data_IF_894633061191
#
_entry.id   IF_894633061191
#
_cell.length_a   1.000
_cell.length_b   1.000
_cell.length_c   1.000
_cell.angle_alpha   90.00
_cell.angle_beta   90.00
_cell.angle_gamma   90.00
#
_symmetry.space_group_name_H-M   'P 1'
#
loop_
_entity.id
_entity.type
_entity.pdbx_description
1 polymer ?
#
# COMPACT_ATOMS: atom_id res chain seq x y z
N UNK A 1 -2.60 5.22 -54.82
CA UNK A 1 -3.49 6.29 -54.15
C UNK A 1 -3.53 5.25 -52.81
N UNK A 2 -3.43 5.40 -51.68
CA UNK A 2 -3.56 5.13 -50.46
C UNK A 2 -2.71 4.24 -50.56
N UNK A 3 -1.13 4.41 -49.86
CA UNK A 3 -0.67 3.66 -49.00
C UNK A 3 0.30 5.03 -48.10
N UNK A 4 -0.67 5.93 -48.05
CA UNK A 4 0.17 7.32 -47.46
C UNK A 4 -0.40 8.12 -46.50
N UNK A 5 -1.61 7.96 -46.21
CA UNK A 5 -2.38 8.49 -45.41
C UNK A 5 -3.27 8.17 -43.38
N UNK A 6 -2.97 7.10 -43.50
CA UNK A 6 -3.09 6.77 -42.18
C UNK A 6 -1.86 6.77 -40.98
N UNK A 7 -1.11 7.73 -41.07
CA UNK A 7 0.43 7.99 -39.79
C UNK A 7 0.21 9.42 -39.42
N UNK A 8 -0.73 10.30 -39.68
CA UNK A 8 -1.33 11.47 -39.28
C UNK A 8 -2.14 12.01 -38.05
N UNK A 9 -2.47 11.12 -37.89
CA UNK A 9 -3.69 11.16 -36.76
C UNK A 9 -3.90 10.70 -35.75
N UNK A 10 -2.47 9.88 -34.91
CA UNK A 10 -2.14 9.51 -33.63
C UNK A 10 -1.13 10.16 -32.94
N UNK A 11 -0.93 11.41 -32.85
CA UNK A 11 0.03 12.61 -32.58
C UNK A 11 -0.94 12.99 -31.34
N UNK A 12 -1.64 12.61 -30.40
CA UNK A 12 -2.25 12.99 -29.29
C UNK A 12 -2.20 12.47 -28.13
N UNK A 13 -1.69 11.53 -27.81
CA UNK A 13 -1.55 10.63 -26.78
C UNK A 13 -0.59 11.55 -25.44
N UNK A 14 -1.64 11.61 -24.86
CA UNK A 14 -1.24 11.95 -23.09
C UNK A 14 0.08 12.68 -22.81
N UNK A 15 0.10 14.27 -23.59
CA UNK A 15 1.10 14.99 -22.60
C UNK A 15 0.69 15.11 -21.33
N UNK A 16 1.47 14.82 -20.51
CA UNK A 16 1.54 14.70 -18.77
C UNK A 16 1.48 16.77 -18.81
N UNK A 17 0.81 17.52 -17.80
CA UNK A 17 0.27 18.41 -17.57
C UNK A 17 1.25 19.08 -17.59
N UNK A 18 2.29 18.29 -16.65
CA UNK A 18 3.77 19.35 -16.77
C UNK A 18 4.59 19.75 -17.88
N UNK A 19 4.08 19.05 -19.12
CA UNK A 19 4.76 19.17 -19.90
C UNK A 19 3.92 20.35 -20.79
N UNK A 20 3.17 21.03 -20.68
CA UNK A 20 2.82 22.45 -21.23
C UNK A 20 3.52 23.81 -20.50
N UNK A 21 4.04 22.85 -19.37
CA UNK A 21 5.12 23.80 -17.92
C UNK A 21 6.40 24.21 -18.44
N UNK A 22 7.03 23.21 -18.54
CA UNK A 22 8.25 22.67 -18.79
C UNK A 22 8.31 21.77 -19.92
N UNK A 23 9.93 21.61 -20.45
CA UNK A 23 10.72 21.18 -21.49
C UNK A 23 10.11 19.41 -21.15
N UNK A 24 10.14 18.81 -21.75
CA UNK A 24 9.53 17.26 -21.80
C UNK A 24 10.45 16.41 -22.41
N UNK A 25 10.87 15.29 -22.09
CA UNK A 25 12.12 14.31 -23.28
C UNK A 25 10.95 12.77 -22.94
N UNK A 26 10.96 12.19 -23.85
CA UNK A 26 10.38 10.53 -23.80
C UNK A 26 11.42 9.69 -23.84
N UNK A 27 11.34 9.09 -22.78
CA UNK A 27 12.35 7.92 -22.40
C UNK A 27 12.13 6.70 -23.36
N UNK A 28 13.05 5.74 -23.47
CA UNK A 28 12.68 4.59 -24.53
C UNK A 28 11.68 3.66 -23.49
N UNK A 29 11.40 3.61 -22.22
CA UNK A 29 10.78 2.78 -21.52
C UNK A 29 9.30 3.68 -21.14
N UNK A 30 8.49 4.38 -21.57
CA UNK A 30 7.10 4.54 -21.57
C UNK A 30 6.76 5.58 -20.75
N UNK A 31 8.25 6.40 -20.37
CA UNK A 31 7.95 7.66 -19.43
C UNK A 31 8.51 8.74 -19.79
N UNK A 32 8.01 9.97 -19.37
CA UNK A 32 8.99 11.22 -18.91
C UNK A 32 10.09 11.55 -18.48
N UNK A 33 10.53 12.77 -19.16
CA UNK A 33 11.90 13.17 -18.28
C UNK A 33 11.42 14.81 -18.12
N UNK A 34 10.67 15.21 -17.37
CA UNK A 34 10.77 16.38 -16.88
C UNK A 34 11.22 17.52 -16.72
N UNK A 35 11.77 18.34 -17.27
CA UNK A 35 13.22 19.72 -16.63
C UNK A 35 12.50 20.95 -16.32
N UNK A 36 11.89 21.26 -15.23
CA UNK A 36 11.58 23.04 -14.62
C UNK A 36 12.88 23.09 -13.99
N UNK A 37 13.92 23.14 -14.46
CA UNK A 37 15.01 24.02 -13.97
C UNK A 37 15.02 25.09 -14.01
N UNK A 38 14.96 26.53 -13.02
CA UNK A 38 15.01 28.08 -13.68
C UNK A 38 14.12 28.38 -14.17
N UNK A 39 12.93 27.95 -13.76
CA UNK A 39 11.15 27.93 -14.41
C UNK A 39 10.43 28.83 -13.24
N UNK A 40 10.93 29.68 -12.58
CA UNK A 40 10.16 30.28 -11.42
C UNK A 40 8.99 29.93 -10.91
N UNK A 41 9.28 28.79 -10.54
CA UNK A 41 8.15 28.31 -10.20
C UNK A 41 7.94 28.45 -8.55
N UNK A 42 6.78 29.37 -8.34
CA UNK A 42 6.38 29.45 -6.48
C UNK A 42 5.58 28.45 -5.66
N UNK A 43 4.72 27.68 -7.07
CA UNK A 43 3.78 26.53 -6.42
C UNK A 43 4.13 25.44 -7.26
N UNK A 44 4.17 24.29 -6.63
CA UNK A 44 4.12 22.40 -7.31
C UNK A 44 3.15 22.81 -8.64
N UNK A 45 3.85 22.12 -9.41
CA UNK A 45 2.86 21.48 -10.83
C UNK A 45 2.30 20.64 -10.88
N UNK A 46 0.95 20.49 -11.53
CA UNK A 46 0.51 19.28 -11.05
C UNK A 46 0.85 17.67 -12.18
N UNK A 47 1.69 17.21 -11.45
CA UNK A 47 2.14 15.56 -11.69
C UNK A 47 1.24 14.19 -12.19
N UNK A 48 2.14 13.65 -12.79
CA UNK A 48 1.49 12.46 -13.18
C UNK A 48 2.13 11.35 -13.01
N UNK A 49 1.69 9.91 -13.15
CA UNK A 49 2.50 8.69 -12.38
C UNK A 49 3.24 8.33 -13.73
N UNK A 50 3.36 9.18 -15.00
CA UNK A 50 4.10 8.90 -16.44
C UNK A 50 5.65 9.41 -16.23
N UNK A 51 5.46 10.00 -15.29
CA UNK A 51 7.46 10.78 -14.70
C UNK A 51 8.22 9.92 -14.12
N UNK A 52 9.58 9.76 -14.84
CA UNK A 52 10.26 8.87 -14.49
C UNK A 52 11.65 10.07 -13.84
N UNK A 53 11.76 11.21 -14.52
CA UNK A 53 12.77 12.41 -14.19
C UNK A 53 11.86 13.09 -14.17
N UNK A 54 12.35 14.04 -12.74
CA UNK A 54 11.70 15.10 -12.70
C UNK A 54 13.15 16.29 -11.74
N UNK A 55 13.25 17.32 -12.62
CA UNK A 55 13.76 18.04 -12.13
C UNK A 55 13.17 19.11 -11.73
N UNK A 56 13.09 20.44 -10.92
CA UNK A 56 12.79 21.46 -10.03
C UNK A 56 13.40 22.07 -9.27
N UNK A 57 15.30 22.26 -9.60
CA UNK A 57 16.05 22.90 -9.09
C UNK A 57 15.85 24.36 -9.69
N UNK A 58 16.59 25.31 -8.41
CA UNK A 58 16.46 26.31 -9.25
C UNK A 58 15.26 27.45 -9.55
N UNK A 59 14.09 27.14 -8.76
CA UNK A 59 12.77 27.66 -8.56
C UNK A 59 12.55 28.51 -7.36
N UNK A 60 11.14 29.29 -6.80
CA UNK A 60 10.63 29.36 -5.72
C UNK A 60 10.13 29.07 -5.26
N UNK A 61 10.44 27.53 -4.71
CA UNK A 61 9.23 26.71 -4.13
C UNK A 61 10.09 27.14 -2.48
N UNK A 62 9.09 27.05 -1.73
CA UNK A 62 8.86 27.10 -0.73
C UNK A 62 8.22 26.22 0.10
N UNK A 63 7.39 25.42 -0.18
CA UNK A 63 6.81 23.62 0.50
C UNK A 63 6.31 22.97 -0.79
N UNK A 64 6.08 21.54 -0.20
CA UNK A 64 5.56 20.79 -1.30
C UNK A 64 4.00 20.13 -0.89
N UNK A 65 3.17 20.57 -1.32
CA UNK A 65 1.39 20.04 -0.88
C UNK A 65 1.55 18.55 -1.04
N UNK A 66 0.99 18.65 0.35
CA UNK A 66 0.99 16.90 0.91
C UNK A 66 0.34 16.01 -0.67
N UNK A 67 0.54 14.57 -0.79
CA UNK A 67 -0.34 14.18 -1.44
C UNK A 67 0.76 14.18 -3.14
N UNK A 68 1.43 15.58 -3.27
CA UNK A 68 1.92 15.84 -4.68
C UNK A 68 2.71 14.97 -5.72
N UNK A 69 3.56 14.15 -4.82
CA UNK A 69 4.43 13.60 -4.97
C UNK A 69 4.24 12.05 -5.02
N UNK A 70 2.91 11.61 -4.39
CA UNK A 70 2.85 10.28 -4.06
C UNK A 70 2.03 9.55 -5.28
N UNK A 71 1.31 9.86 -6.05
CA UNK A 71 1.44 8.97 -7.16
C UNK A 71 2.39 8.81 -8.32
N UNK A 72 3.23 9.15 -8.24
CA UNK A 72 4.85 9.18 -9.13
C UNK A 72 5.16 8.09 -8.33
N UNK A 73 4.54 6.58 -9.62
CA UNK A 73 4.80 5.39 -8.77
C UNK A 73 6.02 5.11 -10.25
N UNK A 74 6.46 5.51 -10.89
CA UNK A 74 7.46 5.44 -11.82
C UNK A 74 8.44 5.76 -11.88
N UNK A 75 8.34 6.79 -10.78
CA UNK A 75 10.06 8.21 -10.69
C UNK A 75 11.15 7.37 -10.34
N UNK A 76 11.96 7.76 -11.15
CA UNK A 76 13.44 7.35 -10.83
C UNK A 76 14.34 8.30 -10.20
N UNK A 77 14.56 9.20 -10.70
CA UNK A 77 15.22 10.53 -10.50
C UNK A 77 14.71 11.44 -9.78
N UNK A 78 14.90 12.35 -8.82
CA UNK A 78 14.13 13.71 -8.83
C UNK A 78 15.54 15.15 -8.36
N UNK A 79 14.88 16.29 -8.41
CA UNK A 79 16.28 16.91 -8.08
C UNK A 79 15.35 18.27 -7.25
N UNK A 80 15.73 18.74 -6.26
CA UNK A 80 14.72 19.65 -5.35
C UNK A 80 16.03 21.09 -4.87
N UNK A 81 16.87 20.85 -5.54
CA UNK A 81 18.16 22.03 -4.81
C UNK A 81 17.97 23.15 -4.90
N UNK A 82 18.22 23.90 -4.63
CA UNK A 82 18.24 25.26 -4.64
C UNK A 82 16.62 25.90 -5.15
N UNK A 83 15.97 25.65 -4.13
CA UNK A 83 14.67 26.49 -4.15
C UNK A 83 14.63 26.42 -2.25
N UNK A 84 13.89 28.21 -2.16
CA UNK A 84 13.98 28.32 -0.94
C UNK A 84 12.76 27.77 0.18
N UNK A 85 13.33 26.65 0.13
CA UNK A 85 12.30 25.78 1.53
C UNK A 85 12.20 26.36 2.62
N UNK A 86 10.71 26.92 2.98
CA UNK A 86 10.28 27.22 4.14
C UNK A 86 10.45 26.47 4.85
N UNK A 87 11.44 26.04 5.84
CA UNK A 87 11.29 24.64 7.04
C UNK A 87 10.50 25.21 8.79
N UNK A 88 9.06 25.34 8.38
CA UNK A 88 8.42 25.64 8.86
C UNK A 88 7.58 23.41 9.33
N UNK A 89 6.47 23.40 9.86
CA UNK A 89 5.72 22.42 9.83
C UNK A 89 5.72 21.56 8.20
N UNK A 90 5.05 22.46 7.41
CA UNK A 90 4.45 22.62 5.88
C UNK A 90 5.71 21.30 5.20
N UNK A 91 6.60 21.43 5.87
CA UNK A 91 8.66 20.53 5.14
C UNK A 91 8.27 19.28 5.44
N UNK A 92 7.43 18.80 6.71
CA UNK A 92 7.40 18.10 6.57
C UNK A 92 7.15 16.57 6.00
N UNK A 93 6.42 16.71 5.14
CA UNK A 93 6.05 16.01 3.48
C UNK A 93 6.81 15.82 3.03
N UNK A 94 7.74 16.96 2.61
CA UNK A 94 8.75 16.69 1.53
C UNK A 94 9.67 16.20 2.41
N UNK A 95 10.24 16.38 3.63
CA UNK A 95 11.23 16.07 4.55
C UNK A 95 11.15 14.55 4.27
N UNK A 96 10.05 13.93 4.58
CA UNK A 96 9.74 12.59 4.84
C UNK A 96 9.57 11.68 3.39
N UNK A 97 8.86 12.22 2.62
CA UNK A 97 9.38 11.45 1.44
C UNK A 97 10.42 11.58 0.33
N UNK A 98 11.41 12.10 0.95
CA UNK A 98 12.75 12.28 0.28
C UNK A 98 13.58 11.54 1.16
N UNK A 99 13.37 11.00 2.62
CA UNK A 99 14.45 10.38 3.19
C UNK A 99 13.80 8.78 2.65
N UNK A 100 12.54 8.65 2.12
CA UNK A 100 12.13 7.42 1.57
C UNK A 100 12.69 7.30 -0.12
N UNK A 101 12.46 8.28 -0.33
CA UNK A 101 12.86 8.17 -2.01
C UNK A 101 14.53 8.04 -2.18
N UNK A 102 14.73 9.24 -1.64
CA UNK A 102 16.23 9.64 -2.35
C UNK A 102 16.98 10.19 -1.29
N UNK A 103 17.99 9.53 -0.68
CA UNK A 103 19.03 10.20 0.78
C UNK A 103 19.73 11.13 0.14
N UNK A 104 20.15 11.34 -1.00
CA UNK A 104 21.12 12.37 -2.01
C UNK A 104 20.58 13.81 -1.93
N UNK A 105 19.09 13.50 -3.01
CA UNK A 105 17.96 14.48 -3.05
C UNK A 105 17.50 15.21 -1.71
N UNK A 106 17.63 14.96 -0.46
CA UNK A 106 17.06 15.08 0.83
C UNK A 106 18.45 15.46 1.29
N UNK A 107 19.65 15.03 1.24
CA UNK A 107 20.89 16.44 1.46
C UNK A 107 21.40 17.34 1.07
N UNK A 108 20.45 17.58 -0.42
CA UNK A 108 20.65 18.70 -1.18
C UNK A 108 19.70 19.90 -1.42
N UNK A 109 18.56 19.36 -0.48
CA UNK A 109 17.43 20.11 -0.04
C UNK A 109 17.99 20.87 1.51
N UNK A 110 18.14 22.09 1.12
CA UNK A 110 18.13 23.25 2.56
C UNK A 110 17.36 24.28 2.73
N UNK A 111 16.76 24.54 3.69
CA UNK A 111 15.87 25.43 4.33
C UNK A 111 16.44 27.23 3.85
N UNK A 112 15.89 27.87 3.61
CA UNK A 112 16.47 29.34 3.34
C UNK A 112 15.34 30.30 4.52
N UNK A 113 14.40 29.10 4.96
CA UNK A 113 13.62 30.44 5.95
C UNK A 113 13.30 28.43 7.00
N UNK A 114 13.20 29.07 8.43
CA UNK A 114 12.79 30.74 9.44
C UNK A 114 14.14 30.44 9.52
N UNK A 115 15.10 31.97 9.36
CA UNK A 115 16.03 32.66 9.63
C UNK A 115 17.03 31.83 10.58
N UNK A 116 16.42 30.89 12.13
CA UNK A 116 16.96 30.13 12.49
C UNK A 116 17.52 28.49 12.21
N UNK A 117 16.77 28.16 10.92
CA UNK A 117 17.03 26.92 9.82
C UNK A 117 17.70 27.13 9.01
N UNK A 118 18.11 28.10 8.26
CA UNK A 118 18.91 28.92 7.28
C UNK A 118 20.25 28.16 7.32
N UNK A 119 20.37 27.57 5.73
CA UNK A 119 20.72 26.60 5.17
C UNK A 119 21.69 25.01 5.67
N UNK A 120 20.55 24.91 6.70
CA UNK A 120 20.74 23.86 7.30
C UNK A 120 19.61 22.31 6.11
N UNK A 121 20.43 21.14 5.86
CA UNK A 121 19.89 20.38 4.83
C UNK A 121 18.45 19.96 5.43
N UNK A 122 17.86 19.29 4.93
CA UNK A 122 16.62 18.88 5.31
C UNK A 122 16.94 16.98 6.38
N UNK A 123 17.96 16.57 5.70
CA UNK A 123 18.49 15.39 6.54
C UNK A 123 18.46 15.72 7.64
N UNK A 124 19.17 16.87 8.17
CA UNK A 124 19.66 17.64 9.15
C UNK A 124 18.89 17.57 10.24
N UNK A 125 17.55 18.09 9.80
CA UNK A 125 16.26 18.37 10.51
C UNK A 125 15.92 16.85 11.63
N UNK A 126 15.74 17.19 13.17
CA UNK A 126 14.86 16.56 13.86
C UNK A 126 13.62 16.42 13.72
N UNK A 127 12.40 17.69 13.63
CA UNK A 127 12.03 18.06 13.57
C UNK A 127 10.88 18.64 14.69
N UNK A 128 11.42 18.79 15.69
CA UNK A 128 11.70 19.26 17.04
C UNK A 128 12.15 21.01 17.20
N UNK A 129 12.96 21.40 16.05
CA UNK A 129 13.10 22.29 15.68
C UNK A 129 12.03 23.30 14.73
N UNK A 130 11.18 22.63 14.41
CA UNK A 130 10.11 23.24 13.11
C UNK A 130 9.11 24.03 13.62
N UNK A 131 9.26 24.85 14.07
CA UNK A 131 8.17 26.09 14.28
C UNK A 131 5.96 25.57 14.03
N UNK A 132 5.39 25.39 14.74
CA UNK A 132 3.89 24.75 14.09
C UNK A 132 3.77 23.31 14.45
N UNK A 133 4.88 22.62 14.74
CA UNK A 133 4.46 21.60 14.92
C UNK A 133 4.13 20.93 16.57
N UNK A 134 2.77 20.90 16.24
CA UNK A 134 2.27 20.23 17.88
C UNK A 134 2.39 18.52 17.76
N UNK A 135 3.36 18.31 18.33
CA UNK A 135 3.29 16.57 18.66
C UNK A 135 2.78 16.05 18.16
N UNK A 136 2.89 15.20 16.83
CA UNK A 136 3.44 13.82 17.39
C UNK A 136 4.80 13.04 16.77
N UNK A 137 5.91 12.64 17.94
CA UNK A 137 6.94 11.86 16.89
C UNK A 137 6.27 10.40 16.05
N UNK A 138 6.66 10.56 15.21
CA UNK A 138 6.86 9.06 14.31
C UNK A 138 7.65 8.33 14.90
N UNK A 139 7.61 6.84 14.62
CA UNK A 139 8.26 5.94 15.81
C UNK A 139 8.90 5.50 14.32
N UNK A 140 10.44 5.26 13.84
CA UNK A 140 11.07 5.21 12.75
C UNK A 140 10.78 3.50 12.52
N UNK A 141 10.33 3.20 11.57
CA UNK A 141 10.04 1.85 10.87
C UNK A 141 11.30 0.68 10.72
N UNK A 142 12.81 1.20 10.56
CA UNK A 142 13.83 0.63 11.54
C UNK A 142 13.93 -0.34 12.75
N UNK A 143 13.44 0.48 13.72
CA UNK A 143 13.52 -0.29 15.08
C UNK A 143 12.55 -1.78 15.20
N UNK A 144 11.63 -1.72 14.20
CA UNK A 144 10.82 -2.48 14.21
C UNK A 144 11.01 -3.88 13.34
N UNK A 145 11.62 -3.52 11.95
CA UNK A 145 12.18 -4.35 11.19
C UNK A 145 13.13 -5.47 11.63
N UNK A 146 14.16 -5.07 12.47
CA UNK A 146 15.19 -5.29 13.39
C UNK A 146 14.79 -6.99 14.68
N UNK A 147 13.30 -6.13 15.17
CA UNK A 147 12.63 -7.20 15.83
C UNK A 147 11.94 -8.74 15.55
N UNK A 148 11.28 -7.78 14.20
CA UNK A 148 10.75 -9.12 13.28
C UNK A 148 11.66 -9.82 12.72
N UNK A 149 12.57 -9.41 12.27
CA UNK A 149 13.16 -10.37 11.84
C UNK A 149 14.24 -11.00 12.83
N UNK A 150 14.38 -10.66 14.25
CA UNK A 150 15.35 -11.59 15.44
C UNK A 150 14.04 -12.84 15.44
N UNK A 151 12.48 -12.45 15.86
CA UNK A 151 11.78 -13.27 16.27
C UNK A 151 11.65 -14.25 14.66
N UNK A 152 11.81 -14.30 13.29
CA UNK A 152 11.61 -14.55 12.35
C UNK A 152 12.62 -15.89 12.35
N UNK A 153 14.13 -15.20 12.88
CA UNK A 153 15.39 -15.94 13.05
C UNK A 153 15.48 -17.18 13.97
N UNK A 154 14.93 -16.66 15.54
CA UNK A 154 14.83 -17.65 16.27
C UNK A 154 13.65 -18.73 15.94
N UNK A 155 12.77 -17.92 15.27
CA UNK A 155 11.58 -19.50 14.92
C UNK A 155 12.42 -20.37 14.07
N UNK A 156 13.01 -20.05 12.99
CA UNK A 156 13.44 -21.15 12.32
C UNK A 156 15.04 -22.02 13.17
N UNK A 157 15.57 -20.91 14.03
CA UNK A 157 16.34 -22.12 14.78
C UNK A 157 15.57 -23.20 15.47
N UNK A 158 14.17 -22.83 16.22
CA UNK A 158 13.45 -23.69 16.68
C UNK A 158 13.19 -24.93 16.08
N UNK A 159 12.65 -24.67 15.25
CA UNK A 159 12.00 -25.63 13.95
C UNK A 159 12.96 -26.72 13.45
N UNK A 160 14.48 -26.13 13.36
CA UNK A 160 15.98 -26.56 13.18
C UNK A 160 16.09 -27.45 13.86
N UNK A 161 16.02 -27.14 15.10
CA UNK A 161 16.33 -27.68 16.54
C UNK A 161 14.99 -28.93 16.61
N UNK A 162 13.67 -28.84 16.40
CA UNK A 162 13.00 -29.91 16.57
C UNK A 162 12.85 -30.30 15.47
N UNK A 163 13.05 -30.19 14.26
CA UNK A 163 13.86 -31.43 13.16
C UNK A 163 14.83 -32.06 13.62
N UNK A 164 15.95 -32.12 14.09
CA UNK A 164 17.03 -32.52 14.79
C UNK A 164 16.68 -33.68 16.09
N UNK A 165 15.90 -33.21 16.96
CA UNK A 165 15.59 -33.95 17.86
C UNK A 165 15.09 -34.69 17.45
N UNK A 166 13.85 -34.71 16.57
CA UNK A 166 12.80 -35.72 15.54
C UNK A 166 13.93 -36.22 15.36
N UNK A 167 14.47 -36.44 14.67
CA UNK A 167 15.75 -37.42 13.51
C UNK A 167 16.60 -38.48 14.68
N UNK A 168 17.07 -37.32 15.77
CA UNK A 168 17.65 -38.34 16.75
C UNK A 168 16.87 -39.24 17.44
N UNK A 169 16.12 -38.90 17.52
CA UNK A 169 15.01 -39.83 18.31
C UNK A 169 14.66 -41.04 17.83
N UNK A 170 14.69 -41.15 15.94
CA UNK A 170 14.41 -41.90 15.26
C UNK A 170 15.83 -42.69 15.05
N UNK A 171 17.04 -42.04 15.21
CA UNK A 171 18.22 -42.68 14.96
C UNK A 171 18.47 -44.18 16.28
N UNK A 172 17.70 -43.16 17.50
CA UNK A 172 17.98 -43.77 18.70
C UNK A 172 16.69 -45.10 19.09
N UNK A 173 15.85 -45.47 18.10
CA UNK A 173 14.83 -45.82 17.90
C UNK A 173 15.45 -47.47 16.84
N UNK A 174 15.99 -46.36 15.92
CA UNK A 174 17.02 -47.63 15.26
C UNK A 174 17.85 -48.66 15.62
N UNK A 175 18.95 -47.86 16.81
CA UNK A 175 19.45 -48.57 17.56
C UNK A 175 18.96 -49.63 18.46
N UNK A 176 18.27 -48.97 19.22
CA UNK A 176 17.30 -49.98 20.52
C UNK A 176 16.74 -50.99 20.02
N UNK A 177 16.12 -51.07 18.53
CA UNK A 177 15.68 -52.21 17.08
C UNK A 177 16.47 -52.71 17.22
N UNK A 178 18.50 -52.20 16.99
CA UNK A 178 19.61 -53.27 16.77
C UNK A 178 19.89 -53.62 17.98
N UNK A 179 20.34 -53.35 19.12
CA UNK A 179 20.55 -53.84 20.59
C UNK A 179 19.73 -55.23 21.12
N UNK A 180 18.53 -54.63 21.05
CA UNK A 180 17.87 -56.27 20.93
C UNK A 180 17.36 -57.58 19.95
N UNK A 181 18.11 -57.08 19.14
CA UNK A 181 19.06 -58.22 18.64
C UNK A 181 20.49 -59.19 18.19
N UNK A 182 21.14 -58.35 19.46
CA UNK A 182 22.35 -59.52 20.08
C UNK A 182 22.08 -60.50 20.66
N UNK A 183 20.59 -61.31 20.58
CA UNK A 183 20.54 -62.61 21.68
C UNK A 183 19.66 -63.05 20.95
N UNK A 184 19.83 -64.06 20.54
CA UNK A 184 19.20 -65.46 19.52
C UNK A 184 18.13 -65.31 18.55
N UNK A 185 18.56 -65.18 17.34
CA UNK A 185 17.49 -65.94 16.33
C UNK A 185 16.54 -66.43 15.36
N UNK A 186 15.62 -66.29 14.70
CA UNK A 186 15.41 -65.23 13.26
C UNK A 186 14.44 -64.88 13.10
N UNK A 187 14.78 -64.27 12.19
CA UNK A 187 13.39 -64.13 10.95
C UNK A 187 12.53 -62.83 11.30
N UNK A 188 13.43 -61.90 10.06
CA UNK A 188 12.77 -60.48 9.76
C UNK A 188 13.38 -60.25 8.76
N UNK A 189 12.71 -60.86 7.67
CA UNK A 189 13.11 -60.29 6.26
C UNK A 189 12.35 -58.52 6.03
N UNK A 190 13.53 -57.32 6.23
CA UNK A 190 12.60 -56.53 5.61
C UNK A 190 12.60 -56.15 3.84
N UNK A 191 11.09 -55.88 3.43
CA UNK A 191 10.84 -55.94 2.17
C UNK A 191 10.68 -54.73 2.35
N UNK A 192 11.49 -53.76 1.27
CA UNK A 192 11.13 -52.58 1.00
C UNK A 192 10.30 -52.24 -0.52
N UNK A 193 8.70 -52.37 -0.32
CA UNK A 193 7.72 -51.93 -1.35
C UNK A 193 7.41 -50.48 -1.91
N UNK A 194 8.43 -49.97 -2.82
CA UNK A 194 9.09 -49.22 -3.91
C UNK A 194 7.34 -49.23 -4.12
N UNK A 195 6.22 -48.22 -4.36
CA UNK A 195 5.23 -47.75 -5.41
C UNK A 195 4.44 -47.57 -4.64
N UNK A 196 4.07 -45.94 -4.91
CA UNK A 196 2.85 -45.32 -5.17
C UNK A 196 2.88 -43.95 -5.73
N UNK A 197 2.32 -43.73 -6.88
CA UNK A 197 2.02 -42.69 -7.98
C UNK A 197 1.85 -41.42 -7.23
N UNK A 198 2.39 -40.33 -7.21
CA UNK A 198 1.80 -38.97 -7.82
C UNK A 198 0.89 -38.19 -8.51
N UNK A 199 -0.56 -38.00 -7.97
CA UNK A 199 -1.21 -37.47 -9.05
C UNK A 199 -1.10 -35.93 -9.02
N UNK A 200 -1.31 -35.59 -10.61
CA UNK A 200 -1.12 -34.06 -10.48
C UNK A 200 -2.44 -33.57 -10.82
N UNK A 201 -3.08 -32.90 -10.39
CA UNK A 201 -4.15 -32.38 -10.36
C UNK A 201 -5.34 -31.24 -9.22
N UNK A 202 -3.99 -30.99 -9.27
CA UNK A 202 -4.33 -29.32 -8.15
C UNK A 202 -3.95 -27.84 -8.39
N UNK A 203 -3.41 -27.66 -9.39
CA UNK A 203 -3.03 -26.36 -9.94
C UNK A 203 -4.11 -25.77 -10.70
N UNK A 204 -5.28 -26.55 -11.03
CA UNK A 204 -6.52 -25.77 -11.87
C UNK A 204 -7.42 -25.00 -10.93
N UNK A 205 -7.64 -25.58 -9.76
CA UNK A 205 -8.47 -24.99 -8.56
C UNK A 205 -7.95 -23.17 -8.37
N UNK A 206 -6.60 -23.17 -7.64
CA UNK A 206 -5.94 -22.04 -7.69
C UNK A 206 -6.02 -20.78 -9.03
N UNK A 207 -6.41 -21.45 -10.34
CA UNK A 207 -6.58 -20.41 -10.97
C UNK A 207 -8.36 -20.05 -11.67
N UNK A 208 -8.73 -20.57 -11.24
CA UNK A 208 -10.55 -20.45 -10.78
C UNK A 208 -10.73 -19.57 -9.81
N UNK A 209 -10.12 -19.57 -8.84
CA UNK A 209 -10.29 -18.92 -7.34
C UNK A 209 -9.65 -17.96 -7.39
N UNK A 210 -8.63 -16.92 -8.32
CA UNK A 210 -8.12 -15.68 -9.15
C UNK A 210 -8.96 -15.23 -9.82
N UNK A 211 -9.70 -15.56 -11.02
CA UNK A 211 -11.08 -15.15 -11.15
C UNK A 211 -12.32 -14.58 -10.75
N UNK A 212 -12.49 -15.13 -9.67
CA UNK A 212 -13.56 -14.66 -8.70
C UNK A 212 -13.18 -14.19 -7.55
N UNK A 213 -11.72 -13.09 -7.44
CA UNK A 213 -11.77 -12.27 -6.74
C UNK A 213 -11.58 -10.74 -7.41
N UNK A 214 -11.90 -10.58 -8.50
CA UNK A 214 -12.23 -9.94 -9.60
C UNK A 214 -13.69 -9.66 -9.99
N UNK A 215 -14.86 -10.64 -9.72
CA UNK A 215 -15.60 -10.28 -9.59
C UNK A 215 -16.02 -9.30 -8.90
N UNK A 216 -16.37 -7.78 -8.77
CA UNK A 216 -17.29 -6.47 -8.36
C UNK A 216 -18.35 -7.13 -7.00
N UNK A 217 -17.85 -7.43 -5.92
CA UNK A 217 -19.43 -7.99 -5.07
C UNK A 217 -19.55 -6.79 -4.43
N UNK A 218 -21.26 -6.60 -4.85
CA UNK A 218 -21.60 -5.62 -4.17
C UNK A 218 -21.46 -5.45 -2.73
N UNK A 219 -20.94 -4.05 -2.19
CA UNK A 219 -20.97 -4.17 -0.44
C UNK A 219 -22.06 -4.83 0.17
N UNK A 220 -22.32 -5.74 1.33
CA UNK A 220 -23.00 -6.12 1.75
C UNK A 220 -24.27 -5.16 2.71
N UNK A 221 -23.23 -4.00 2.62
CA UNK A 221 -24.44 -3.08 3.51
C UNK A 221 -24.63 -1.85 2.48
N UNK A 222 -24.75 -2.14 0.98
CA UNK A 222 -25.02 -1.35 0.10
C UNK A 222 -25.76 -2.09 -1.16
N UNK A 223 -26.76 -1.48 -1.39
CA UNK A 223 -27.46 -2.00 -2.69
C UNK A 223 -27.32 -1.30 -3.50
N UNK A 224 -26.90 -2.47 -4.90
CA UNK A 224 -26.52 -2.11 -6.30
C UNK A 224 -27.61 -2.11 -7.18
N UNK A 225 -27.16 -1.19 -8.58
CA UNK A 225 -27.81 -2.23 -9.82
C UNK A 225 -28.31 -3.47 -10.17
N UNK A 226 -28.68 -3.72 -10.74
CA UNK A 226 -28.73 -5.08 -11.08
C UNK A 226 -27.52 -4.88 -12.40
N UNK A 227 -26.88 -6.23 -12.75
CA UNK A 227 -25.78 -6.80 -13.54
C UNK A 227 -26.33 -6.10 -15.10
N UNK A 228 -25.84 -5.24 -15.65
CA UNK A 228 -26.17 -4.93 -17.36
C UNK A 228 -26.55 -3.70 -17.00
N UNK A 229 -27.18 -2.92 -16.12
CA UNK A 229 -28.02 -1.66 -16.43
C UNK A 229 -26.55 -0.40 -16.36
N UNK A 230 -26.84 0.08 -17.08
CA UNK A 230 -25.96 1.36 -17.02
C UNK A 230 -26.46 2.65 -16.80
N UNK A 231 -26.49 3.55 -15.85
CA UNK A 231 -24.96 4.06 -14.88
C UNK A 231 -25.20 2.46 -13.98
N UNK A 232 -24.13 2.08 -13.36
CA UNK A 232 -23.94 1.47 -12.37
C UNK A 232 -23.86 2.47 -10.77
N UNK A 233 -25.17 2.02 -10.54
CA UNK A 233 -25.74 2.67 -9.48
C UNK A 233 -25.48 2.06 -7.88
N UNK A 234 -24.30 2.64 -6.74
CA UNK A 234 -24.19 2.25 -5.77
C UNK A 234 -24.92 3.24 -4.72
N UNK A 235 -26.20 2.22 -4.18
CA UNK A 235 -26.69 3.44 -2.40
C UNK A 235 -26.55 2.25 -1.34
N UNK A 236 -25.72 2.95 -0.65
CA UNK A 236 -25.75 2.95 0.51
C UNK A 236 -25.69 3.87 1.71
N UNK A 237 -26.94 4.56 1.40
CA UNK A 237 -27.43 5.63 2.15
C UNK A 237 -27.86 4.87 3.47
N UNK A 238 -28.46 6.41 4.39
CA UNK A 238 -28.98 5.62 5.51
C UNK A 238 -28.48 4.55 6.69
N UNK A 239 -26.92 3.54 6.38
CA UNK A 239 -26.83 2.35 6.76
C UNK A 239 -26.31 2.61 7.88
N UNK A 240 -26.12 3.98 8.42
CA UNK A 240 -25.26 4.18 9.69
C UNK A 240 -23.47 3.86 9.99
N UNK A 241 -23.02 3.99 8.60
CA UNK A 241 -22.07 3.97 8.42
C UNK A 241 -21.31 4.78 8.79
N UNK A 242 -19.64 4.34 9.61
CA UNK A 242 -18.85 5.00 9.83
C UNK A 242 -17.15 5.33 9.70
N UNK A 243 -17.15 4.02 8.60
CA UNK A 243 -16.39 3.34 7.70
C UNK A 243 -16.63 3.56 6.44
N UNK A 244 -15.85 4.18 5.47
CA UNK A 244 -16.14 3.62 3.70
C UNK A 244 -16.22 2.43 3.25
N UNK A 245 -17.20 1.83 3.00
CA UNK A 245 -16.64 -0.13 1.85
C UNK A 245 -16.08 0.57 0.64
N UNK A 246 -15.62 -0.96 0.60
CA UNK A 246 -14.48 -1.13 -0.71
C UNK A 246 -15.35 -0.56 -2.12
N UNK A 247 -15.24 0.32 -3.05
CA UNK A 247 -16.26 0.90 -3.93
C UNK A 247 -15.73 0.50 -4.99
N UNK A 248 -16.68 -0.58 -6.14
CA UNK A 248 -15.60 -0.72 -7.78
C UNK A 248 -15.92 0.15 -8.42
N UNK A 249 -14.60 0.14 -9.09
CA UNK A 249 -14.18 1.00 -10.07
C UNK A 249 -15.01 1.47 -10.77
N UNK A 250 -16.31 1.25 -11.19
CA UNK A 250 -17.22 1.04 -12.50
C UNK A 250 -18.21 1.96 -11.93
N UNK A 251 -18.63 2.29 -10.97
CA UNK A 251 -19.75 3.08 -9.78
C UNK A 251 -19.23 4.62 -10.80
N UNK A 252 -21.06 4.57 -11.38
CA UNK A 252 -21.00 6.20 -11.80
C UNK A 252 -22.16 6.97 -11.21
N UNK A 253 -22.94 6.25 -10.49
CA UNK A 253 -23.30 7.29 -8.87
C UNK A 253 -23.34 6.39 -7.76
N UNK A 254 -22.86 7.04 -6.43
CA UNK A 254 -22.52 6.77 -5.71
C UNK A 254 -23.33 7.55 -3.87
N UNK A 255 -24.20 6.88 -3.45
CA UNK A 255 -24.95 7.77 -2.63
C UNK A 255 -24.32 6.75 -0.92
N UNK A 256 -23.71 8.35 -0.35
CA UNK A 256 -23.53 7.68 0.90
C UNK A 256 -23.99 8.36 2.35
N UNK A 257 -24.98 9.86 1.48
CA UNK A 257 -25.85 10.25 2.71
C UNK A 257 -26.53 9.78 3.74
N UNK A 258 -26.84 10.50 4.98
CA UNK A 258 -27.27 9.84 6.07
C UNK A 258 -26.63 8.99 6.69
N UNK A 259 -25.19 9.15 7.00
CA UNK A 259 -24.59 8.51 7.57
C UNK A 259 -23.72 8.51 8.96
N UNK A 260 -22.63 8.05 9.63
CA UNK A 260 -21.66 8.38 10.59
C UNK A 260 -20.08 8.86 10.19
N UNK A 261 -20.33 9.02 8.69
CA UNK A 261 -18.60 8.96 8.37
C UNK A 261 -18.26 10.50 8.72
N UNK A 262 -17.07 10.44 9.47
CA UNK A 262 -16.41 11.75 9.86
C UNK A 262 -15.20 12.03 8.73
N UNK A 263 -14.93 11.11 8.16
CA UNK A 263 -14.07 11.34 7.10
C UNK A 263 -13.90 10.79 5.55
N UNK A 264 -13.33 10.62 4.55
CA UNK A 264 -12.71 9.77 3.83
C UNK A 264 -11.34 9.47 3.69
N UNK A 265 -11.04 8.50 3.69
CA UNK A 265 -9.21 8.10 3.84
C UNK A 265 -8.68 8.33 2.21
N UNK A 266 -7.17 8.47 2.51
CA UNK A 266 -7.06 9.60 1.39
C UNK A 266 -6.65 8.28 -0.04
N UNK A 267 -7.07 8.32 -0.99
CA UNK A 267 -7.21 8.05 -2.64
C UNK A 267 -8.33 6.81 -2.96
N UNK A 268 -9.10 7.34 -1.68
CA UNK A 268 -10.24 6.19 -1.51
C UNK A 268 -11.88 6.23 -3.16
N UNK A 269 -11.40 7.49 -3.30
CA UNK A 269 -12.10 8.03 -4.77
C UNK A 269 -11.31 7.84 -5.82
N UNK A 270 -9.96 7.76 -6.15
CA UNK A 270 -9.10 8.04 -7.14
C UNK A 270 -9.18 7.19 -8.13
N UNK A 271 -10.10 5.96 -8.19
CA UNK A 271 -9.78 5.07 -8.99
C UNK A 271 -11.36 5.04 -9.82
N UNK A 272 -12.46 5.70 -8.99
CA UNK A 272 -13.35 5.84 -9.37
C UNK A 272 -13.35 6.52 -10.31
N UNK A 273 -13.03 6.63 -11.66
CA UNK A 273 -12.64 7.35 -13.11
C UNK A 273 -13.91 7.77 -13.82
N UNK A 274 -14.74 7.10 -13.70
CA UNK A 274 -16.15 7.11 -14.16
C UNK A 274 -17.44 7.93 -13.18
N UNK A 275 -17.45 7.84 -12.07
CA UNK A 275 -17.89 8.63 -11.34
C UNK A 275 -19.08 9.72 -11.77
N UNK A 276 -19.77 10.17 -12.21
CA UNK A 276 -20.95 11.29 -12.29
C UNK A 276 -21.62 11.73 -10.88
N UNK A 277 -21.93 10.77 -10.63
CA UNK A 277 -22.93 11.33 -9.22
C UNK A 277 -22.23 10.96 -8.13
N UNK A 278 -21.87 11.73 -7.07
CA UNK A 278 -21.90 11.19 -4.97
C UNK A 278 -22.92 12.57 -4.53
N UNK A 279 -23.28 11.52 -3.48
CA UNK A 279 -24.18 12.55 -2.36
C UNK A 279 -22.83 12.23 -1.23
N UNK A 280 -22.27 12.98 -0.37
CA UNK A 280 -22.12 13.01 0.75
C UNK A 280 -22.63 13.64 2.00
N UNK A 281 -23.65 14.32 1.84
CA UNK A 281 -24.82 15.16 2.66
C UNK A 281 -25.44 13.98 3.88
N UNK A 282 -25.35 15.31 4.77
CA UNK A 282 -25.57 14.90 5.92
C UNK A 282 -24.85 13.35 7.27
N UNK A 283 -23.58 13.73 6.89
CA UNK A 283 -22.40 12.94 7.49
C UNK A 283 -22.03 14.26 8.28
N UNK A 284 -21.50 13.63 10.07
CA UNK A 284 -20.23 14.35 11.25
C UNK A 284 -19.43 14.61 10.71
N UNK A 285 -19.05 15.50 9.50
CA UNK A 285 -17.36 15.58 8.80
C UNK A 285 -16.71 16.04 10.01
N UNK A 286 -15.68 15.90 10.10
CA UNK A 286 -14.23 16.19 11.16
C UNK A 286 -13.51 16.97 10.59
N UNK A 287 -13.64 17.86 10.30
CA UNK A 287 -12.90 19.32 9.75
C UNK A 287 -11.40 19.83 10.12
N UNK A 288 -10.19 18.44 10.58
CA UNK A 288 -9.11 18.43 11.15
C UNK A 288 -8.19 17.88 9.53
N UNK A 289 -7.32 18.09 9.99
CA UNK A 289 -6.21 17.14 8.78
C UNK A 289 -6.76 16.36 8.13
N UNK A 290 -7.80 15.62 8.54
CA UNK A 290 -8.23 14.15 7.73
C UNK A 290 -9.04 14.42 6.48
N UNK A 291 -9.98 15.64 6.86
CA UNK A 291 -10.41 16.06 5.92
C UNK A 291 -9.97 16.58 4.56
N UNK A 292 -8.57 17.21 4.29
CA UNK A 292 -7.81 17.23 3.23
C UNK A 292 -7.78 16.16 2.13
N UNK A 293 -8.33 15.31 1.87
CA UNK A 293 -8.06 14.39 0.88
C UNK A 293 -9.37 14.63 0.08
N UNK A 294 -10.48 14.57 0.25
CA UNK A 294 -12.12 15.12 0.86
C UNK A 294 -12.59 16.47 0.03
N UNK A 295 -11.53 17.16 1.11
CA UNK A 295 -11.74 18.82 0.17
C UNK A 295 -11.01 19.01 -1.46
N UNK A 296 -9.84 18.40 -1.29
CA UNK A 296 -9.07 18.54 -2.26
C UNK A 296 -9.92 17.63 -3.36
N UNK A 297 -10.01 17.30 -3.01
CA UNK A 297 -11.20 16.02 -4.11
C UNK A 297 -12.76 16.67 -4.30
N UNK A 298 -13.10 17.46 -3.52
CA UNK A 298 -13.94 17.97 -3.51
C UNK A 298 -13.42 19.61 -4.59
N UNK A 299 -12.94 19.47 -4.59
CA UNK A 299 -12.28 20.77 -5.17
C UNK A 299 -12.02 20.72 -6.47
N UNK A 300 -11.18 19.67 -7.05
CA UNK A 300 -11.03 19.03 -8.76
C UNK A 300 -12.26 18.90 -9.01
N UNK A 301 -13.60 18.19 -8.61
CA UNK A 301 -14.77 17.85 -8.84
C UNK A 301 -15.65 19.03 -9.71
N UNK A 302 -14.58 20.21 -10.61
CA UNK A 302 -15.41 21.10 -10.97
C UNK A 302 -16.61 21.03 -11.90
N UNK A 303 -17.59 21.30 -11.56
CA UNK A 303 -18.77 21.35 -12.46
C UNK A 303 -19.94 20.05 -12.52
N UNK A 304 -19.71 18.83 -12.09
CA UNK A 304 -20.52 17.47 -12.32
C UNK A 304 -21.08 16.99 -10.99
N UNK A 305 -20.51 17.41 -10.04
CA UNK A 305 -21.33 16.66 -8.57
C UNK A 305 -22.08 17.11 -7.78
N UNK A 306 -22.99 16.13 -7.85
CA UNK A 306 -24.41 16.83 -6.75
C UNK A 306 -24.50 17.16 -5.73
N UNK A 307 -23.65 16.83 -5.03
CA UNK A 307 -23.10 17.11 -3.58
C UNK A 307 -22.58 18.16 -2.95
N UNK A 308 -23.87 19.52 -3.44
CA UNK A 308 -23.20 21.06 -3.51
C UNK A 308 -23.13 21.65 -1.77
N UNK A 309 -23.01 20.27 -0.48
CA UNK A 309 -23.35 20.83 0.64
C UNK A 309 -23.09 19.59 1.57
N UNK A 310 -21.81 19.90 1.38
CA UNK A 310 -21.14 18.62 2.33
C UNK A 310 -20.13 20.13 3.40
N UNK A 311 -20.46 19.74 4.82
CA UNK A 311 -20.13 21.11 5.62
C UNK A 311 -19.83 20.20 6.92
N UNK A 312 -18.95 20.80 7.85
CA UNK A 312 -18.22 20.14 8.71
C UNK A 312 -19.15 20.11 9.77
N UNK A 313 -19.24 18.89 10.23
CA UNK A 313 -19.88 18.96 11.75
C UNK A 313 -19.02 19.09 12.96
N UNK A 314 -17.66 19.12 13.01
CA UNK A 314 -16.71 19.21 13.85
C UNK A 314 -15.57 19.82 13.33
N UNK A 315 -14.37 20.59 14.04
CA UNK A 315 -14.55 21.17 15.04
C UNK A 315 -15.67 22.20 15.32
N UNK A 316 -16.42 22.43 16.70
CA UNK A 316 -17.37 23.36 16.73
C UNK A 316 -16.62 24.83 15.96
N UNK A 317 -15.73 25.35 16.08
CA UNK A 317 -15.14 26.36 15.55
C UNK A 317 -15.53 26.41 13.81
N UNK A 318 -15.63 25.01 13.35
CA UNK A 318 -16.06 24.94 11.89
C UNK A 318 -17.01 24.21 11.23
N UNK A 319 -18.29 24.25 12.26
CA UNK A 319 -19.59 23.63 11.80
C UNK A 319 -20.47 24.36 11.08
N UNK A 320 -20.11 25.39 10.86
CA UNK A 320 -20.97 25.85 9.73
C UNK A 320 -20.79 25.75 8.19
N UNK A 321 -19.21 25.48 8.22
CA UNK A 321 -18.63 26.01 6.85
C UNK A 321 -18.54 25.07 5.95
N UNK A 322 -18.62 25.09 4.62
CA UNK A 322 -18.31 24.32 3.34
C UNK A 322 -17.25 23.22 3.29
N UNK A 323 -16.83 22.30 3.21
CA UNK A 323 -15.53 21.71 3.20
C UNK A 323 -14.96 22.53 1.84
N UNK A 324 -15.22 22.63 0.86
CA UNK A 324 -14.67 23.54 -0.27
C UNK A 324 -14.19 24.96 0.02
N UNK A 325 -15.37 25.40 1.05
CA UNK A 325 -14.28 27.16 1.61
C UNK A 325 -13.43 26.76 2.80
N UNK A 326 -13.21 25.98 3.34
CA UNK A 326 -11.67 25.71 4.34
C UNK A 326 -10.84 26.52 3.78
N UNK A 327 -10.02 27.10 4.19
CA UNK A 327 -8.71 27.68 4.20
C UNK A 327 -7.67 26.55 4.68
N UNK A 328 -6.61 26.49 4.31
CA UNK A 328 -5.20 25.65 4.61
C UNK A 328 -5.09 26.03 5.73
N UNK A 329 -5.48 27.50 6.68
CA UNK A 329 -4.64 28.46 7.85
C UNK A 329 -5.98 27.78 8.95
N UNK A 330 -7.00 27.51 8.27
CA UNK A 330 -7.80 27.11 9.37
C UNK A 330 -7.91 25.79 10.24
N UNK A 331 -7.34 24.86 9.15
CA UNK A 331 -7.35 23.43 9.46
C UNK A 331 -6.55 23.22 10.24
N UNK A 332 -6.84 22.61 11.71
CA UNK A 332 -5.52 22.76 12.60
C UNK A 332 -4.71 21.26 12.58
N UNK A 333 -3.61 22.16 12.42
CA UNK A 333 -2.47 21.32 12.29
C UNK A 333 -2.43 19.86 11.30
N UNK A 334 -2.06 19.95 10.01
CA UNK A 334 -2.29 18.71 9.17
C UNK A 334 -0.82 18.10 8.88
N UNK A 335 -0.98 17.06 9.84
CA UNK A 335 0.33 16.11 9.72
C UNK A 335 -0.88 14.53 9.49
N UNK A 336 0.09 14.80 7.75
CA UNK A 336 -0.59 12.72 7.54
C UNK A 336 0.75 12.47 7.81
N UNK A 337 0.95 11.55 9.62
CA UNK A 337 1.87 10.33 9.27
C UNK A 337 1.09 9.41 8.59
N UNK A 338 2.30 9.15 7.84
CA UNK A 338 2.84 8.05 6.61
C UNK A 338 3.16 6.92 7.38
N UNK A 339 1.84 6.40 8.76
CA UNK A 339 1.86 5.01 8.66
C UNK A 339 1.45 3.94 7.64
N UNK A 340 2.88 3.59 6.85
CA UNK A 340 2.81 2.21 6.18
C UNK A 340 4.01 1.45 6.43
N UNK A 341 4.33 0.79 7.63
CA UNK A 341 4.98 -0.30 7.92
C UNK A 341 3.97 -1.32 7.88
N UNK A 342 2.65 -1.10 7.00
CA UNK A 342 1.13 -2.36 6.94
C UNK A 342 1.57 -3.28 5.48
N UNK A 343 2.61 -2.73 4.53
CA UNK A 343 2.67 -3.15 3.42
C UNK A 343 4.02 -4.38 4.01
N UNK A 344 4.82 -4.44 4.44
CA UNK A 344 5.37 -5.48 5.21
C UNK A 344 4.67 -6.35 5.97
N UNK A 345 3.46 -6.17 6.89
CA UNK A 345 2.98 -7.24 7.46
C UNK A 345 2.18 -8.43 6.49
N UNK A 346 1.65 -8.05 5.38
CA UNK A 346 0.73 -8.68 4.59
C UNK A 346 1.49 -10.06 4.12
N UNK A 347 3.00 -9.10 3.60
CA UNK A 347 3.74 -10.39 2.75
C UNK A 347 4.61 -11.18 3.75
N UNK A 348 5.05 -10.78 4.59
CA UNK A 348 5.50 -11.44 5.96
C UNK A 348 4.72 -12.56 6.72
N UNK A 349 3.57 -12.70 6.90
CA UNK A 349 2.38 -13.08 7.24
C UNK A 349 2.72 -13.97 6.35
N UNK A 350 2.05 -13.95 4.95
CA UNK A 350 1.68 -14.46 3.85
C UNK A 350 3.46 -15.57 3.77
N UNK A 351 4.57 -15.37 3.81
CA UNK A 351 5.36 -16.11 3.82
C UNK A 351 5.78 -16.91 4.80
N UNK A 352 5.42 -16.24 6.44
CA UNK A 352 5.45 -16.95 7.35
C UNK A 352 4.48 -18.66 7.39
N UNK A 353 3.05 -18.25 7.23
CA UNK A 353 2.34 -19.32 6.61
C UNK A 353 2.72 -20.40 5.59
N UNK A 354 3.09 -19.79 4.27
CA UNK A 354 3.76 -20.86 3.68
C UNK A 354 4.71 -21.39 4.25
N UNK A 355 5.84 -20.91 4.85
CA UNK A 355 6.83 -22.14 5.60
C UNK A 355 6.03 -22.97 6.81
N UNK A 356 5.06 -22.45 7.56
CA UNK A 356 4.59 -23.35 8.43
C UNK A 356 3.74 -24.42 7.99
N UNK A 357 2.76 -24.06 6.45
CA UNK A 357 2.24 -25.05 5.61
C UNK A 357 3.25 -26.18 4.99
N UNK A 358 4.55 -25.39 4.65
CA UNK A 358 5.28 -26.55 4.00
C UNK A 358 5.65 -27.29 5.27
N UNK A 359 5.99 -26.45 6.25
CA UNK A 359 6.73 -27.92 7.56
C UNK A 359 5.83 -28.76 7.99
N UNK A 360 4.33 -27.90 7.99
CA UNK A 360 3.06 -29.10 8.04
C UNK A 360 3.06 -30.41 7.29
N UNK A 361 3.35 -29.94 6.00
CA UNK A 361 3.31 -31.01 4.72
C UNK A 361 4.48 -31.66 5.09
N UNK A 362 5.68 -31.91 5.32
CA UNK A 362 6.81 -32.20 5.71
C UNK A 362 6.82 -33.09 6.75
N UNK A 363 6.31 -32.55 7.57
CA UNK A 363 6.18 -33.61 9.18
C UNK A 363 4.72 -34.49 8.70
N UNK A 364 4.04 -34.22 8.00
CA UNK A 364 2.64 -34.87 7.54
C UNK A 364 3.10 -36.49 6.42
N UNK A 365 4.27 -35.96 5.56
CA UNK A 365 5.10 -36.96 4.73
C UNK A 365 6.00 -37.73 5.64
N UNK A 366 6.51 -37.21 6.49
CA UNK A 366 7.16 -37.89 6.94
C UNK A 366 6.73 -39.24 8.31
N UNK A 367 5.46 -38.45 8.92
CA UNK A 367 4.47 -39.22 9.90
C UNK A 367 3.54 -40.72 8.80
N UNK A 368 3.35 -40.28 7.69
CA UNK A 368 2.81 -41.03 6.60
C UNK A 368 3.73 -42.13 6.41
N UNK A 369 5.28 -41.45 6.16
CA UNK A 369 6.14 -42.91 5.85
C UNK A 369 6.39 -43.58 6.89
N UNK A 370 6.04 -43.53 8.20
CA UNK A 370 6.42 -43.92 9.55
C UNK A 370 5.41 -45.37 10.15
N UNK A 371 4.32 -45.24 9.36
CA UNK A 371 3.25 -46.29 9.11
C UNK A 371 4.38 -47.95 9.44
N UNK A 372 4.24 -48.12 10.76
CA UNK A 372 4.65 -49.39 11.40
C UNK A 372 3.21 -50.31 11.36
N UNK A 373 3.66 -51.55 10.83
CA UNK A 373 2.39 -52.82 11.05
C UNK A 373 2.95 -53.88 11.86
N UNK A 374 2.58 -53.64 13.12
CA UNK A 374 3.31 -54.90 14.18
C UNK A 374 2.12 -55.84 13.95
N UNK A 375 2.23 -56.92 13.35
CA UNK A 375 1.83 -58.25 12.87
C UNK A 375 2.29 -59.37 14.02
N UNK A 376 1.44 -59.46 15.51
CA UNK A 376 1.70 -60.89 16.57
C UNK A 376 1.29 -61.42 15.98
N UNK A 377 1.84 -62.84 15.51
CA UNK A 377 1.96 -64.09 15.14
C UNK A 377 1.94 -64.70 16.43
N UNK A 378 0.74 -65.45 17.43
CA UNK A 378 0.64 -66.43 18.47
C UNK A 378 0.76 -67.29 17.92
N UNK A 379 2.09 -68.13 18.37
CA UNK A 379 2.38 -69.34 18.25
C UNK A 379 1.48 -70.24 19.01
N UNK A 380 0.54 -70.84 18.94
CA UNK A 380 0.01 -71.80 19.33
C UNK A 380 -1.33 -72.45 18.15
N UNK A 381 -0.88 -73.10 16.98
CA UNK A 381 -1.67 -74.00 15.99
C UNK A 381 -0.63 -74.75 15.31
#
# INVERSE_FOLDING_TARGET
MIKGLIMLLFLNTTQAWICTLCPCKTLDSWGWAANCNLMDLKEMPLLNSSIKILHLQNNNLTTVPLGALDNLTSLEEINFSNNPWHCDCSILYLKEWLADFNKSALATATCATPASLNRKALNQLKGNELEGCRKTLPISCRDFFWRDFGLIFLAIIVLILAACILQCSKQLVFQASRKQHSSEVPLLRFHDLENRKMIPGQGLLILLFLEAAFASHCPHQCTCSPPGNRPLKLNCSFMGMMVLPLLPSQVEELYLQDNKLATIPAGAFDHLQVLKIINLSRNPWHCDCGIVYLKNWLDDQVGSLASKDVRCFSPPALRPKMISELKRNELQFCFTSRTRCSDFLFNDAFLFFFILILFIINCFLITKRTKFKVDVYNKNL
#
